data_IF_389915958373
#
_entry.id   IF_389915958373
#
_cell.length_a   1.000
_cell.length_b   1.000
_cell.length_c   1.000
_cell.angle_alpha   90.00
_cell.angle_beta   90.00
_cell.angle_gamma   90.00
#
_symmetry.space_group_name_H-M   'P 1'
#
loop_
_entity.id
_entity.type
_entity.pdbx_description
1 polymer ?
#
# COMPACT_ATOMS: atom_id res chain seq x y z
N UNK A 1 -43.48 -37.78 25.20
CA UNK A 1 -43.18 -37.79 23.56
C UNK A 1 -41.61 -37.00 23.97
N UNK A 2 -40.70 -37.41 23.98
CA UNK A 2 -39.31 -36.55 24.10
C UNK A 2 -38.51 -36.95 22.56
N UNK A 3 -39.03 -35.89 21.73
CA UNK A 3 -38.40 -36.05 20.54
C UNK A 3 -38.47 -33.82 20.22
N UNK A 4 -37.41 -33.32 19.61
CA UNK A 4 -37.58 -31.76 19.59
C UNK A 4 -36.34 -31.03 20.37
N UNK A 5 -35.05 -32.09 20.95
CA UNK A 5 -33.96 -31.13 21.70
C UNK A 5 -33.19 -31.19 20.25
N UNK A 6 -32.89 -32.25 19.94
CA UNK A 6 -31.91 -32.72 18.89
C UNK A 6 -31.56 -32.38 17.08
N UNK A 7 -33.32 -31.40 16.38
CA UNK A 7 -33.26 -30.58 15.45
C UNK A 7 -32.99 -29.32 15.52
N UNK A 8 -32.64 -29.08 16.56
CA UNK A 8 -32.65 -27.42 16.92
C UNK A 8 -31.45 -27.16 16.10
N UNK A 9 -31.78 -26.15 15.45
CA UNK A 9 -30.59 -25.52 14.48
C UNK A 9 -29.65 -24.88 15.49
N UNK A 10 -29.84 -24.33 16.31
CA UNK A 10 -28.93 -24.24 17.82
C UNK A 10 -28.13 -25.32 18.32
N UNK A 11 -28.59 -26.67 18.41
CA UNK A 11 -27.69 -27.33 19.08
C UNK A 11 -26.84 -27.48 17.53
N UNK A 12 -27.16 -27.87 16.74
CA UNK A 12 -26.46 -27.99 15.01
C UNK A 12 -25.46 -27.01 15.06
N UNK A 13 -25.46 -25.76 15.61
CA UNK A 13 -24.65 -24.67 15.61
C UNK A 13 -24.17 -24.87 16.15
N UNK A 14 -23.93 -25.28 17.57
CA UNK A 14 -23.01 -25.33 18.85
C UNK A 14 -22.16 -26.65 18.56
N UNK A 15 -22.60 -27.82 17.71
CA UNK A 15 -21.65 -29.06 17.51
C UNK A 15 -21.10 -28.72 16.38
N UNK A 16 -21.62 -27.66 15.28
CA UNK A 16 -20.53 -27.65 14.46
C UNK A 16 -19.22 -26.57 14.32
N UNK A 17 -19.53 -26.18 15.58
CA UNK A 17 -18.36 -25.37 15.79
C UNK A 17 -17.45 -26.44 17.05
N UNK A 18 -17.49 -27.40 17.04
CA UNK A 18 -16.84 -28.47 17.66
C UNK A 18 -15.95 -29.43 16.98
N UNK A 19 -16.07 -29.49 16.02
CA UNK A 19 -14.88 -30.63 14.60
C UNK A 19 -14.51 -29.94 14.12
N UNK A 20 -14.32 -27.99 14.32
CA UNK A 20 -13.16 -27.63 13.33
C UNK A 20 -12.53 -26.87 14.49
N UNK A 21 -12.38 -27.13 15.81
CA UNK A 21 -11.24 -26.41 16.85
C UNK A 21 -10.08 -27.65 16.69
N UNK A 22 -9.61 -27.21 15.40
CA UNK A 22 -8.58 -27.09 15.04
C UNK A 22 -7.69 -26.02 15.67
N UNK A 23 -6.18 -25.51 15.95
CA UNK A 23 -5.97 -24.46 16.73
C UNK A 23 -5.96 -23.80 15.54
N UNK A 24 -5.92 -22.40 16.01
CA UNK A 24 -6.21 -21.42 14.74
C UNK A 24 -5.05 -21.44 14.22
N UNK A 25 -4.80 -21.22 12.88
CA UNK A 25 -3.59 -21.32 11.47
C UNK A 25 -3.42 -20.07 12.29
N UNK A 26 -2.63 -19.89 13.57
CA UNK A 26 -1.61 -18.73 13.74
C UNK A 26 -0.58 -18.58 13.16
N UNK A 27 0.24 -17.43 12.59
CA UNK A 27 1.59 -17.07 12.40
C UNK A 27 2.65 -17.43 12.61
N UNK A 28 3.72 -18.04 12.66
CA UNK A 28 4.90 -18.81 12.74
C UNK A 28 5.46 -17.87 13.98
N UNK A 29 5.29 -16.54 14.01
CA UNK A 29 5.76 -15.60 14.61
C UNK A 29 4.82 -15.31 15.76
N UNK A 30 3.86 -15.59 15.89
CA UNK A 30 2.97 -15.79 16.28
C UNK A 30 2.94 -17.01 18.06
N UNK A 31 3.04 -17.76 17.47
CA UNK A 31 3.47 -19.08 18.28
C UNK A 31 4.68 -18.63 19.19
N UNK A 32 5.95 -18.61 18.39
CA UNK A 32 6.83 -18.00 18.88
C UNK A 32 7.39 -16.87 20.06
N UNK A 33 6.34 -15.56 19.98
CA UNK A 33 5.88 -14.77 20.80
C UNK A 33 4.85 -15.67 22.54
N UNK A 34 4.11 -16.48 21.96
CA UNK A 34 3.47 -17.28 23.03
C UNK A 34 4.18 -18.37 23.79
N UNK A 35 4.70 -18.75 23.17
CA UNK A 35 5.80 -19.79 23.89
C UNK A 35 7.19 -18.99 25.13
N UNK A 36 7.44 -17.76 24.37
CA UNK A 36 7.89 -16.77 25.05
C UNK A 36 7.57 -16.21 26.33
N UNK A 37 6.43 -16.14 26.51
CA UNK A 37 5.45 -15.67 27.65
C UNK A 37 5.21 -16.95 28.43
N UNK A 38 5.31 -17.99 28.19
CA UNK A 38 4.60 -18.99 28.30
C UNK A 38 5.46 -19.98 29.42
N UNK A 39 7.26 -19.60 28.87
CA UNK A 39 8.18 -20.13 29.54
C UNK A 39 8.86 -19.27 31.01
N UNK A 40 7.98 -17.69 31.21
CA UNK A 40 8.45 -17.01 32.51
C UNK A 40 7.19 -16.56 32.83
N UNK A 41 6.82 -17.64 34.44
CA UNK A 41 5.44 -17.46 35.08
C UNK A 41 5.69 -15.98 36.15
N UNK A 42 7.07 -15.17 35.92
CA UNK A 42 7.19 -14.47 37.15
C UNK A 42 7.28 -12.62 36.43
N UNK A 43 6.57 -12.30 35.58
CA UNK A 43 6.41 -11.17 35.24
C UNK A 43 7.79 -9.98 35.13
N UNK A 44 8.71 -10.32 34.29
CA UNK A 44 9.55 -9.42 33.74
C UNK A 44 9.40 -10.18 32.34
N UNK A 45 9.06 -8.99 31.18
CA UNK A 45 9.19 -8.98 30.24
C UNK A 45 10.46 -8.87 29.84
N UNK A 46 11.55 -9.58 29.59
CA UNK A 46 12.62 -9.40 28.51
C UNK A 46 12.31 -9.87 27.21
N UNK A 47 11.72 -9.11 26.23
CA UNK A 47 11.87 -9.20 25.19
C UNK A 47 13.14 -9.50 24.44
N UNK A 48 12.86 -9.96 23.39
CA UNK A 48 14.30 -10.75 22.75
C UNK A 48 13.93 -9.72 21.71
N UNK A 49 15.05 -8.64 21.59
CA UNK A 49 15.79 -7.76 21.43
C UNK A 49 15.82 -7.56 19.34
N UNK A 50 15.74 -9.15 18.75
CA UNK A 50 16.64 -9.22 17.77
C UNK A 50 15.51 -9.02 16.39
N UNK A 51 14.26 -8.24 16.80
CA UNK A 51 13.31 -7.50 15.42
C UNK A 51 13.50 -5.75 15.91
N UNK A 52 15.10 -5.50 16.10
CA UNK A 52 14.87 -4.13 15.82
C UNK A 52 15.71 -3.92 14.41
N UNK A 53 14.47 -3.51 13.78
CA UNK A 53 15.51 -2.29 12.86
C UNK A 53 16.40 -1.38 12.84
N UNK A 54 17.54 -1.63 12.96
CA UNK A 54 18.84 -0.98 13.28
C UNK A 54 19.10 0.61 12.46
N UNK A 55 18.45 1.75 13.11
CA UNK A 55 18.79 3.10 12.12
C UNK A 55 20.17 3.37 13.24
N UNK A 56 20.71 2.95 12.59
CA UNK A 56 22.71 3.87 13.53
C UNK A 56 22.86 5.11 12.85
N UNK A 57 22.45 6.24 13.99
CA UNK A 57 22.40 7.31 13.80
C UNK A 57 24.08 7.47 14.29
N UNK A 58 25.03 7.52 14.02
CA UNK A 58 26.58 7.84 14.59
C UNK A 58 26.81 9.77 14.11
N UNK A 59 27.06 10.40 14.84
CA UNK A 59 27.86 11.69 14.91
C UNK A 59 29.49 11.20 15.11
N UNK A 60 29.92 11.95 15.14
CA UNK A 60 30.30 13.62 14.37
C UNK A 60 32.25 12.64 13.99
N UNK A 61 32.78 13.14 13.27
CA UNK A 61 33.44 14.17 12.60
C UNK A 61 34.84 14.05 11.33
N UNK A 62 34.12 15.30 11.04
CA UNK A 62 35.24 15.29 9.33
C UNK A 62 35.84 14.24 8.75
N UNK A 63 35.71 14.23 7.38
CA UNK A 63 36.19 14.30 6.44
C UNK A 63 35.60 14.67 5.17
N UNK A 64 35.84 15.41 4.17
CA UNK A 64 35.60 16.10 3.20
C UNK A 64 35.35 14.61 1.91
N UNK A 65 34.56 14.57 1.57
CA UNK A 65 34.00 13.78 -0.01
C UNK A 65 32.67 13.02 -0.27
N UNK A 66 32.09 13.70 -0.34
CA UNK A 66 30.37 13.65 -0.86
C UNK A 66 30.44 12.42 -1.76
N UNK A 67 29.44 10.96 -1.27
CA UNK A 67 29.19 9.91 -2.27
C UNK A 67 28.02 10.47 -2.59
N UNK A 68 28.09 10.85 -4.03
CA UNK A 68 26.55 10.85 -5.15
C UNK A 68 26.39 9.74 -5.01
N UNK A 69 24.88 9.49 -5.03
CA UNK A 69 24.10 7.97 -5.14
C UNK A 69 24.56 8.31 -6.36
N UNK A 70 25.52 6.93 -7.30
CA UNK A 70 26.05 6.59 -8.18
C UNK A 70 24.44 5.88 -8.88
N UNK A 71 23.46 6.43 -9.70
CA UNK A 71 22.97 5.55 -10.77
C UNK A 71 23.77 3.92 -11.10
N UNK A 72 23.59 3.20 -10.38
CA UNK A 72 23.83 1.76 -10.94
C UNK A 72 23.27 1.32 -11.92
N UNK A 73 23.78 1.55 -13.51
CA UNK A 73 22.96 0.44 -14.72
C UNK A 73 23.47 -0.91 -14.53
N UNK A 74 22.09 -1.34 -13.92
CA UNK A 74 22.42 -3.02 -14.14
C UNK A 74 21.47 -3.41 -15.55
N UNK A 75 22.76 -3.29 -16.27
CA UNK A 75 22.52 -3.90 -17.61
C UNK A 75 21.76 -5.39 -17.57
N UNK A 76 20.18 -5.25 -17.71
CA UNK A 76 19.98 -6.78 -17.67
C UNK A 76 18.73 -6.17 -18.87
N UNK A 77 18.64 -7.30 -19.98
CA UNK A 77 18.11 -7.02 -21.18
C UNK A 77 16.88 -6.04 -21.27
N UNK A 78 16.39 -5.42 -22.39
CA UNK A 78 15.79 -4.32 -22.68
C UNK A 78 13.81 -5.00 -22.22
N UNK A 79 13.76 -5.39 -20.90
CA UNK A 79 12.20 -5.49 -20.87
C UNK A 79 12.46 -3.58 -20.72
N UNK A 80 11.49 -2.81 -21.96
CA UNK A 80 11.36 -1.33 -22.09
C UNK A 80 10.23 -1.12 -20.60
N UNK A 81 11.35 -0.12 -19.67
CA UNK A 81 10.86 -0.12 -18.53
C UNK A 81 9.73 1.37 -18.84
N UNK A 82 8.73 0.83 -18.58
CA UNK A 82 7.78 2.14 -18.35
C UNK A 82 8.15 3.70 -17.72
N UNK A 83 7.82 4.39 -18.35
CA UNK A 83 8.46 5.40 -17.41
C UNK A 83 7.35 6.30 -16.80
N UNK A 84 7.10 6.79 -15.84
CA UNK A 84 6.03 7.59 -14.99
C UNK A 84 6.33 8.76 -15.57
N UNK A 85 5.16 9.70 -16.41
CA UNK A 85 5.29 10.66 -16.42
C UNK A 85 5.38 11.70 -15.80
N UNK A 86 4.52 11.53 -14.22
CA UNK A 86 5.12 12.44 -13.19
C UNK A 86 6.19 12.81 -12.57
N UNK A 87 7.02 11.87 -12.52
CA UNK A 87 7.78 11.75 -11.64
C UNK A 87 9.20 11.92 -12.34
N UNK A 88 8.86 11.26 -13.71
CA UNK A 88 9.95 10.61 -14.61
C UNK A 88 10.99 9.99 -14.13
N UNK A 89 10.62 8.96 -13.16
CA UNK A 89 11.65 7.34 -13.09
C UNK A 89 10.42 6.49 -13.95
N UNK A 90 11.52 5.36 -13.56
CA UNK A 90 11.00 3.89 -14.40
C UNK A 90 9.83 3.23 -13.30
N UNK A 91 9.40 2.96 -13.99
CA UNK A 91 8.51 1.91 -13.36
C UNK A 91 8.66 0.91 -13.50
N UNK A 92 9.39 -0.15 -11.88
CA UNK A 92 9.67 -1.40 -12.00
C UNK A 92 9.05 -2.71 -11.58
N UNK A 93 7.71 -2.49 -11.48
CA UNK A 93 6.48 -3.47 -10.93
C UNK A 93 5.25 -3.17 -11.65
N UNK A 94 4.50 -2.03 -11.07
CA UNK A 94 3.15 -1.87 -11.40
C UNK A 94 3.17 -0.73 -11.73
N UNK A 95 2.86 -0.71 -12.96
CA UNK A 95 1.72 0.78 -13.90
C UNK A 95 0.90 0.69 -14.23
N UNK A 96 0.27 2.25 -13.72
CA UNK A 96 -1.02 2.24 -14.43
C UNK A 96 -0.94 3.09 -15.52
N UNK A 97 -1.57 2.49 -16.52
CA UNK A 97 -1.58 2.58 -17.93
C UNK A 97 -2.87 3.82 -17.70
N UNK A 98 -2.19 5.04 -18.22
CA UNK A 98 -3.22 6.11 -18.89
C UNK A 98 -3.77 6.01 -20.02
N UNK A 99 -2.84 5.99 -20.79
CA UNK A 99 -3.34 5.88 -22.29
C UNK A 99 -1.67 5.25 -23.20
N UNK A 100 -2.03 5.25 -24.59
CA UNK A 100 -0.97 4.39 -25.61
C UNK A 100 0.55 5.27 -24.91
N UNK A 101 1.31 4.79 -24.50
CA UNK A 101 2.87 4.82 -24.24
C UNK A 101 2.46 5.91 -23.23
N UNK A 102 1.71 6.36 -22.34
CA UNK A 102 1.44 7.18 -20.51
C UNK A 102 1.76 6.02 -19.94
N UNK A 103 2.17 6.40 -18.86
CA UNK A 103 2.04 5.48 -17.56
C UNK A 103 2.67 6.18 -16.35
N UNK A 104 2.10 5.74 -15.36
CA UNK A 104 2.10 6.30 -13.73
C UNK A 104 2.28 5.93 -12.85
N UNK A 105 3.08 5.86 -11.80
CA UNK A 105 2.92 5.03 -10.43
C UNK A 105 1.56 4.83 -9.79
N UNK A 106 1.01 4.04 -9.46
CA UNK A 106 -0.13 3.54 -8.38
C UNK A 106 -0.80 4.90 -7.69
N UNK A 107 0.79 5.00 -7.02
CA UNK A 107 0.85 6.90 -6.08
C UNK A 107 1.01 8.20 -6.95
N UNK A 108 1.10 8.26 -8.14
CA UNK A 108 1.78 9.59 -9.19
C UNK A 108 0.24 9.32 -9.83
N UNK A 109 -0.67 8.86 -9.83
CA UNK A 109 -2.20 8.51 -10.40
C UNK A 109 -3.23 8.78 -10.07
N UNK A 110 -3.01 10.77 -9.74
CA UNK A 110 -3.43 11.30 -8.58
C UNK A 110 -4.19 12.93 -9.56
N UNK A 111 -4.52 13.79 -9.00
CA UNK A 111 -5.61 14.93 -9.52
C UNK A 111 -3.97 15.73 -9.42
N UNK A 112 -4.29 16.54 -10.40
CA UNK A 112 -3.60 17.54 -10.64
C UNK A 112 -3.75 18.92 -9.55
N UNK A 113 -4.81 19.27 -9.27
CA UNK A 113 -5.45 20.11 -8.61
C UNK A 113 -5.62 20.00 -6.92
N UNK A 114 -6.27 18.78 -6.36
CA UNK A 114 -6.05 18.21 -5.11
C UNK A 114 -5.51 17.37 -4.48
N UNK A 115 -4.68 16.33 -5.91
CA UNK A 115 -3.85 15.24 -5.14
C UNK A 115 -4.75 13.90 -4.76
N UNK A 116 -5.90 14.10 -5.14
CA UNK A 116 -6.93 12.90 -4.62
C UNK A 116 -6.28 11.56 -6.31
N UNK A 117 -6.27 9.90 -5.85
CA UNK A 117 -6.34 9.21 -6.50
C UNK A 117 -7.40 9.31 -7.27
N UNK A 118 -7.00 9.06 -8.93
CA UNK A 118 -7.74 9.36 -9.89
C UNK A 118 -8.32 7.47 -10.20
N UNK A 119 -7.68 6.85 -9.92
CA UNK A 119 -7.94 5.02 -10.21
C UNK A 119 -9.19 4.44 -9.32
N UNK A 120 -9.89 5.08 -8.61
CA UNK A 120 -11.45 5.05 -8.08
C UNK A 120 -12.32 5.84 -8.64
N UNK A 121 -11.96 7.21 -9.10
CA UNK A 121 -13.33 7.92 -9.78
C UNK A 121 -12.85 8.39 -11.43
N UNK A 122 -12.00 7.85 -11.56
CA UNK A 122 -11.85 8.49 -13.12
C UNK A 122 -10.90 9.66 -13.29
N UNK A 123 -10.39 9.75 -14.69
CA UNK A 123 -9.57 10.80 -14.77
C UNK A 123 -10.03 11.54 -16.34
N UNK A 124 -10.00 12.62 -16.20
CA UNK A 124 -10.24 14.08 -17.21
C UNK A 124 -8.65 14.64 -18.01
N UNK A 125 -8.68 14.76 -19.16
CA UNK A 125 -7.51 15.36 -19.49
C UNK A 125 -8.07 16.58 -19.76
N UNK A 126 -7.00 17.87 -18.83
CA UNK A 126 -7.48 19.47 -19.34
C UNK A 126 -5.63 19.54 -19.86
N UNK A 127 -5.44 19.61 -21.02
CA UNK A 127 -4.31 19.66 -21.47
C UNK A 127 -3.38 18.59 -21.74
N UNK A 128 -2.64 18.59 -21.00
CA UNK A 128 -1.52 17.31 -20.88
C UNK A 128 -1.50 16.70 -19.21
N UNK A 129 -2.39 17.61 -18.47
CA UNK A 129 -2.62 17.32 -17.15
C UNK A 129 -3.92 16.48 -16.37
N UNK A 130 -3.44 15.51 -15.63
CA UNK A 130 -4.57 14.76 -15.13
C UNK A 130 -5.11 15.37 -14.06
N UNK A 131 -7.15 15.55 -14.24
CA UNK A 131 -7.60 15.73 -13.32
C UNK A 131 -9.02 15.73 -13.12
N UNK A 132 -9.41 15.24 -11.98
CA UNK A 132 -11.19 14.82 -11.40
C UNK A 132 -11.75 15.27 -11.91
N UNK A 133 -13.10 14.76 -12.10
CA UNK A 133 -14.16 15.40 -12.79
C UNK A 133 -14.32 16.77 -11.81
N UNK A 134 -14.97 16.78 -10.57
CA UNK A 134 -15.10 18.17 -10.10
C UNK A 134 -13.61 19.21 -10.58
N UNK A 135 -12.60 19.03 -11.11
CA UNK A 135 -11.66 19.89 -11.70
C UNK A 135 -12.18 20.03 -12.98
N UNK A 136 -11.94 18.77 -13.73
CA UNK A 136 -12.20 18.85 -15.07
C UNK A 136 -13.59 19.71 -15.61
N UNK A 137 -14.79 19.50 -14.94
CA UNK A 137 -15.99 20.56 -14.99
C UNK A 137 -15.86 21.65 -14.59
N UNK A 138 -15.22 22.14 -13.91
CA UNK A 138 -14.99 23.66 -13.82
C UNK A 138 -14.00 24.28 -14.64
N UNK A 139 -12.78 23.43 -14.99
CA UNK A 139 -12.40 24.32 -16.38
C UNK A 139 -12.74 23.81 -17.77
N UNK A 140 -14.04 22.84 -17.83
CA UNK A 140 -15.05 23.40 -19.23
C UNK A 140 -16.08 23.97 -19.02
N UNK A 141 -16.38 24.74 -17.76
CA UNK A 141 -17.28 25.53 -17.82
C UNK A 141 -17.27 26.80 -17.37
N UNK A 142 -15.75 27.50 -17.53
CA UNK A 142 -15.35 28.56 -17.91
C UNK A 142 -15.59 29.06 -19.53
N UNK A 143 -16.57 29.83 -19.66
CA UNK A 143 -16.76 30.35 -20.21
C UNK A 143 -16.11 31.46 -20.72
N UNK A 144 -14.94 31.11 -22.28
CA UNK A 144 -14.82 32.46 -22.76
C UNK A 144 -15.88 33.63 -23.28
N UNK A 145 -16.15 34.43 -21.76
CA UNK A 145 -17.42 35.00 -22.42
C UNK A 145 -17.55 35.99 -20.90
N UNK A 146 -16.77 36.75 -20.52
CA UNK A 146 -16.77 38.08 -20.04
C UNK A 146 -16.11 39.29 -20.49
N UNK A 147 -16.38 39.49 -21.23
CA UNK A 147 -15.29 41.00 -22.22
C UNK A 147 -16.07 41.96 -21.24
N UNK A 148 -15.75 42.57 -20.70
CA UNK A 148 -16.17 43.80 -19.32
C UNK A 148 -16.35 44.73 -20.65
N UNK A 149 -17.50 45.49 -20.78
CA UNK A 149 -18.05 46.80 -21.03
C UNK A 149 -18.48 47.57 -19.77
#
# INVERSE_FOLDING_TARGET
MSWLHQDSEVYKMLQGNQENRTSPRQSNSFKLLQEALESDPDGVISMPTKFSPTIQKQSSISNNQSPVPQNRPTNSPSASLRTCEKCNMTISEVAVKISEGRYRHPGCYVCTDCGMNLRMRGHFWAGDQLVCEKHARARHHTPMGSLRS
#
